data_IF_172376151772
#
_entry.id   IF_172376151772
#
_cell.length_a   1.000
_cell.length_b   1.000
_cell.length_c   1.000
_cell.angle_alpha   90.00
_cell.angle_beta   90.00
_cell.angle_gamma   90.00
#
_symmetry.space_group_name_H-M   'P 1'
#
loop_
_entity.id
_entity.type
_entity.pdbx_description
1 polymer ?
#
# COMPACT_ATOMS: atom_id res chain seq x y z
N UNK A 1 1.21 -20.62 10.92
CA UNK A 1 0.82 -19.41 11.20
C UNK A 1 1.35 -18.47 9.95
N UNK A 2 0.20 -17.36 10.01
CA UNK A 2 0.56 -16.71 8.38
C UNK A 2 1.14 -15.38 9.05
N UNK A 3 2.27 -14.47 8.35
CA UNK A 3 2.67 -13.51 9.03
C UNK A 3 2.77 -12.65 7.58
N UNK A 4 1.52 -11.68 7.30
CA UNK A 4 1.48 -11.02 5.69
C UNK A 4 1.37 -9.83 6.36
N UNK A 5 1.06 -9.22 4.93
CA UNK A 5 1.09 -7.74 4.22
C UNK A 5 2.01 -6.79 4.82
N UNK A 6 2.10 -5.70 3.97
CA UNK A 6 2.45 -4.31 4.49
C UNK A 6 4.08 -4.32 3.38
N UNK A 7 4.98 -3.21 3.99
CA UNK A 7 6.30 -3.06 4.07
C UNK A 7 6.62 -3.81 5.17
N UNK A 8 7.22 -5.41 5.26
CA UNK A 8 7.49 -6.29 6.08
C UNK A 8 8.90 -5.97 6.63
N UNK A 9 9.67 -6.42 5.30
CA UNK A 9 11.01 -6.39 5.41
C UNK A 9 11.79 -5.25 5.02
N UNK A 10 11.30 -4.61 6.28
CA UNK A 10 12.07 -2.91 6.13
C UNK A 10 13.57 -2.48 6.73
N UNK A 11 13.70 -1.55 5.97
CA UNK A 11 15.21 -1.08 6.83
C UNK A 11 15.01 0.10 7.50
N UNK A 12 15.43 0.29 8.68
CA UNK A 12 15.21 1.54 9.15
C UNK A 12 16.44 2.65 8.39
N UNK A 13 16.37 3.83 9.09
CA UNK A 13 16.63 4.80 8.34
C UNK A 13 18.45 4.60 9.03
N UNK A 14 19.65 4.94 8.21
CA UNK A 14 21.25 5.20 8.25
C UNK A 14 21.88 4.47 9.85
N UNK A 15 20.86 5.25 10.63
CA UNK A 15 22.41 5.35 11.69
C UNK A 15 20.84 4.35 13.17
N UNK A 16 19.64 3.75 13.06
CA UNK A 16 19.16 2.80 14.03
C UNK A 16 18.74 1.49 13.43
N UNK A 17 19.09 0.78 14.17
CA UNK A 17 18.77 -0.99 14.50
C UNK A 17 16.99 -0.96 14.04
N UNK A 18 16.81 -1.60 13.35
CA UNK A 18 14.94 -1.74 13.35
C UNK A 18 14.61 -3.07 14.10
N UNK A 19 13.99 -2.42 15.41
CA UNK A 19 14.00 -3.51 16.34
C UNK A 19 12.80 -4.61 15.94
N UNK A 20 12.61 -4.53 14.52
CA UNK A 20 11.63 -5.60 14.07
C UNK A 20 12.26 -6.37 13.28
N UNK A 21 13.14 -6.29 12.56
CA UNK A 21 14.32 -7.52 12.36
C UNK A 21 14.53 -8.49 13.41
N UNK A 22 15.32 -8.09 14.66
CA UNK A 22 14.94 -8.56 15.84
C UNK A 22 13.91 -9.62 16.33
N UNK A 23 12.55 -8.60 15.87
CA UNK A 23 11.69 -9.22 16.64
C UNK A 23 10.97 -10.41 15.78
N UNK A 24 10.91 -10.38 14.39
CA UNK A 24 10.88 -11.21 13.52
C UNK A 24 11.49 -12.23 13.48
N UNK A 25 12.86 -12.42 14.00
CA UNK A 25 13.60 -13.72 13.83
C UNK A 25 13.47 -14.18 15.52
N UNK A 26 13.26 -13.54 16.42
CA UNK A 26 12.77 -14.03 17.63
C UNK A 26 11.26 -15.16 17.48
N UNK A 27 10.60 -14.51 16.71
CA UNK A 27 9.01 -15.03 16.57
C UNK A 27 9.34 -16.39 15.92
N UNK A 28 10.11 -16.01 14.33
CA UNK A 28 10.29 -16.90 13.91
C UNK A 28 11.06 -18.32 14.38
N UNK A 29 12.04 -18.01 15.56
CA UNK A 29 12.33 -18.93 16.12
C UNK A 29 11.59 -19.65 17.20
N UNK A 30 10.65 -18.90 17.61
CA UNK A 30 9.48 -19.69 18.47
C UNK A 30 8.48 -20.13 18.29
N UNK A 31 8.39 -20.12 16.86
CA UNK A 31 7.25 -20.61 16.11
C UNK A 31 8.21 -21.78 15.54
N UNK A 32 9.27 -22.11 15.36
CA UNK A 32 10.19 -23.52 14.82
C UNK A 32 10.12 -24.36 16.00
N UNK A 33 10.38 -23.81 17.21
CA UNK A 33 10.56 -24.66 18.49
C UNK A 33 9.56 -25.09 18.76
N UNK A 34 8.29 -24.61 18.42
CA UNK A 34 6.55 -25.79 18.44
C UNK A 34 6.58 -26.51 17.20
N UNK A 35 7.23 -26.84 16.19
CA UNK A 35 7.70 -27.77 15.11
C UNK A 35 5.87 -26.99 13.78
N UNK A 36 5.73 -25.60 14.43
CA UNK A 36 4.55 -25.03 13.64
C UNK A 36 5.45 -24.20 12.59
N UNK A 37 4.53 -24.75 11.30
CA UNK A 37 4.83 -23.95 10.17
C UNK A 37 4.63 -22.58 9.79
N UNK A 38 5.46 -21.86 9.04
CA UNK A 38 4.83 -20.16 9.18
C UNK A 38 5.26 -19.94 7.13
N UNK A 39 4.51 -18.99 7.42
CA UNK A 39 4.34 -18.72 5.94
C UNK A 39 4.64 -17.23 5.76
N UNK A 40 4.94 -16.51 5.23
CA UNK A 40 5.15 -14.84 4.30
C UNK A 40 3.90 -14.84 3.31
N UNK A 41 3.74 -13.65 3.66
CA UNK A 41 2.10 -13.53 2.47
C UNK A 41 2.59 -12.42 2.14
N UNK A 42 2.40 -12.32 0.78
CA UNK A 42 2.01 -11.13 -0.11
C UNK A 42 2.66 -9.53 0.85
N UNK A 43 4.00 -9.72 1.20
CA UNK A 43 5.16 -8.93 1.93
C UNK A 43 5.86 -8.01 0.99
N UNK A 44 5.78 -6.97 1.72
CA UNK A 44 6.75 -6.19 0.73
C UNK A 44 8.39 -6.35 1.76
N UNK A 45 9.20 -5.79 0.43
CA UNK A 45 10.91 -5.88 0.87
C UNK A 45 11.53 -4.98 0.34
N UNK A 46 12.26 -4.12 1.44
CA UNK A 46 12.98 -3.01 1.35
C UNK A 46 14.49 -3.25 0.34
N UNK A 47 14.40 -2.36 -0.58
CA UNK A 47 15.77 -2.58 -1.71
C UNK A 47 16.96 -2.38 -1.00
N UNK A 48 17.67 -1.96 0.51
CA UNK A 48 18.74 -2.10 1.37
C UNK A 48 18.52 -2.38 2.54
N UNK A 49 19.68 -2.80 3.12
CA UNK A 49 19.53 -3.00 4.81
C UNK A 49 20.82 -2.56 5.44
N UNK A 50 20.72 -2.51 6.61
CA UNK A 50 22.35 -2.88 7.73
C UNK A 50 22.78 -4.39 7.59
N UNK A 51 24.00 -4.20 7.81
CA UNK A 51 24.28 -5.63 7.28
C UNK A 51 24.33 -6.23 8.65
N UNK A 52 23.42 -5.83 10.39
CA UNK A 52 23.15 -6.13 11.46
C UNK A 52 21.55 -7.06 11.19
N UNK A 53 20.74 -5.97 10.51
CA UNK A 53 19.12 -6.21 10.10
C UNK A 53 19.07 -7.26 8.79
N UNK A 54 19.64 -6.97 7.88
CA UNK A 54 20.16 -8.17 7.11
C UNK A 54 20.34 -9.96 7.57
N UNK A 55 21.13 -9.94 8.75
CA UNK A 55 21.33 -11.36 9.51
C UNK A 55 20.20 -11.88 10.34
N UNK A 56 19.46 -10.62 10.51
CA UNK A 56 17.89 -11.34 11.49
C UNK A 56 16.97 -11.66 11.00
N UNK A 57 16.90 -10.62 9.66
CA UNK A 57 16.09 -11.12 8.60
C UNK A 57 16.40 -12.40 7.65
N UNK A 58 17.62 -12.66 7.34
CA UNK A 58 17.92 -13.75 6.97
C UNK A 58 17.29 -15.12 7.67
N UNK A 59 17.71 -14.99 9.08
CA UNK A 59 18.02 -15.66 9.31
C UNK A 59 15.98 -16.68 9.74
N UNK A 60 15.67 -15.56 9.86
CA UNK A 60 14.62 -15.73 10.05
C UNK A 60 13.60 -16.11 9.31
N UNK A 61 13.15 -15.56 8.04
CA UNK A 61 13.32 -15.79 6.81
C UNK A 61 13.10 -17.00 6.27
N UNK A 62 14.86 -18.07 6.27
CA UNK A 62 15.45 -18.99 6.10
C UNK A 62 14.17 -20.29 7.00
N UNK A 63 13.56 -19.74 8.03
CA UNK A 63 12.81 -20.56 8.76
C UNK A 63 11.50 -20.36 7.91
N UNK A 64 10.64 -19.84 7.18
CA UNK A 64 9.72 -19.97 6.89
C UNK A 64 9.70 -20.74 5.88
N UNK A 65 8.52 -21.63 5.76
CA UNK A 65 8.15 -22.90 4.90
C UNK A 65 7.24 -22.27 3.51
N UNK A 66 7.35 -21.12 3.24
CA UNK A 66 7.02 -20.43 1.60
C UNK A 66 7.24 -19.02 1.98
N UNK A 67 7.25 -18.16 0.91
CA UNK A 67 7.40 -16.84 1.18
C UNK A 67 7.07 -16.50 -0.56
N UNK A 68 5.98 -15.30 -0.51
CA UNK A 68 5.29 -14.74 -0.96
C UNK A 68 5.29 -13.48 -0.79
N UNK A 69 5.98 -12.70 -2.05
CA UNK A 69 6.21 -10.79 -1.97
C UNK A 69 5.48 -10.96 -2.89
N UNK A 70 4.80 -9.60 -2.54
CA UNK A 70 3.62 -8.58 -3.21
C UNK A 70 3.97 -8.31 -4.67
N UNK A 71 5.62 -7.81 -4.66
CA UNK A 71 5.98 -6.62 -5.94
C UNK A 71 7.09 -7.33 -6.59
N UNK A 72 7.77 -7.07 -7.89
CA UNK A 72 8.58 -7.53 -8.07
C UNK A 72 10.07 -6.70 -8.02
N UNK A 73 9.68 -5.68 -7.20
CA UNK A 73 11.11 -4.96 -6.59
C UNK A 73 11.48 -5.83 -5.27
N UNK A 74 9.77 -6.42 -4.79
CA UNK A 74 10.26 -7.13 -3.68
C UNK A 74 10.87 -8.21 -3.53
N UNK A 75 10.42 -8.65 -4.93
CA UNK A 75 11.29 -10.32 -5.39
C UNK A 75 12.66 -9.92 -5.80
N UNK A 76 13.31 -9.01 -6.46
CA UNK A 76 14.54 -8.87 -6.95
C UNK A 76 15.67 -8.44 -5.59
N UNK A 77 14.91 -7.85 -4.61
CA UNK A 77 15.26 -7.18 -3.18
C UNK A 77 15.23 -8.37 -2.43
N UNK A 78 14.84 -9.73 -2.57
CA UNK A 78 14.80 -10.71 -1.46
C UNK A 78 16.26 -11.61 -2.28
N UNK A 79 16.35 -11.86 -3.27
CA UNK A 79 17.25 -12.89 -4.10
C UNK A 79 18.74 -11.55 -4.17
N UNK A 80 18.30 -10.46 -4.50
CA UNK A 80 19.60 -9.66 -4.06
C UNK A 80 20.08 -9.67 -2.39
N UNK A 81 19.71 -9.19 -1.50
CA UNK A 81 19.66 -8.94 -0.74
C UNK A 81 19.65 -10.50 0.29
N UNK A 82 19.21 -11.61 0.03
CA UNK A 82 19.32 -12.47 0.85
C UNK A 82 19.45 -13.14 0.37
N UNK A 83 19.40 -13.77 -0.77
CA UNK A 83 20.00 -14.83 -1.73
C UNK A 83 19.02 -16.27 -1.44
N UNK A 84 17.79 -16.17 -1.22
CA UNK A 84 16.60 -17.26 -1.19
C UNK A 84 15.55 -16.37 -2.05
N UNK A 85 14.97 -18.09 -2.52
CA UNK A 85 13.77 -18.14 -3.60
C UNK A 85 12.28 -17.56 -2.53
N UNK A 86 11.45 -16.84 -3.61
CA UNK A 86 10.22 -16.37 -2.91
C UNK A 86 9.44 -16.44 -4.68
N UNK A 87 7.87 -16.70 -4.32
CA UNK A 87 7.03 -16.50 -5.35
C UNK A 87 6.50 -14.93 -5.10
N UNK A 88 5.91 -14.59 -6.33
CA UNK A 88 4.86 -13.54 -6.42
C UNK A 88 3.58 -13.85 -6.03
N UNK A 89 2.55 -13.07 -5.40
CA UNK A 89 1.60 -12.69 -4.74
C UNK A 89 1.16 -11.46 -4.54
N UNK A 90 0.02 -11.14 -5.33
CA UNK A 90 -0.31 -9.83 -5.08
C UNK A 90 -0.93 -9.61 -3.35
N UNK A 91 -0.75 -8.24 -3.27
CA UNK A 91 -0.99 -7.61 -1.72
C UNK A 91 -2.53 -8.28 -1.22
N UNK A 92 -2.33 -8.65 -0.10
CA UNK A 92 -2.93 -9.14 0.71
C UNK A 92 -4.44 -8.52 0.76
N UNK A 93 -4.18 -6.84 0.50
CA UNK A 93 -5.62 -6.28 0.38
C UNK A 93 -6.30 -6.84 -0.78
N UNK A 94 -5.92 -6.99 -2.28
CA UNK A 94 -6.65 -7.86 -2.64
C UNK A 94 -7.74 -9.14 -2.65
N UNK A 95 -7.63 -9.54 -1.25
CA UNK A 95 -8.42 -11.14 -0.60
C UNK A 95 -9.98 -10.04 -0.84
N UNK A 96 -9.95 -9.10 -0.54
CA UNK A 96 -11.60 -8.73 -0.38
C UNK A 96 -11.95 -9.04 -1.27
N UNK A 97 -13.47 -9.30 -0.93
CA UNK A 97 -14.73 -9.55 -2.28
C UNK A 97 -14.32 -8.61 -3.32
N UNK A 98 -14.63 -8.76 -4.80
CA UNK A 98 -14.70 -7.32 -5.31
C UNK A 98 -16.01 -7.85 -5.29
N UNK A 99 -17.11 -6.37 -4.63
CA UNK A 99 -18.13 -5.55 -5.30
C UNK A 99 -18.22 -4.93 -6.44
N UNK A 100 -18.52 -5.42 -7.57
CA UNK A 100 -18.49 -4.55 -8.46
C UNK A 100 -20.20 -4.05 -8.76
N UNK A 101 -19.77 -2.82 -8.35
CA UNK A 101 -20.98 -2.18 -7.88
C UNK A 101 -21.54 -0.89 -9.67
N UNK A 102 -22.42 -1.35 -9.63
CA UNK A 102 -23.51 -0.82 -10.79
C UNK A 102 -23.50 0.53 -10.79
N UNK A 103 -23.43 1.31 -9.53
CA UNK A 103 -23.82 3.10 -9.32
C UNK A 103 -22.58 3.58 -9.24
N UNK A 104 -21.81 3.85 -10.15
CA UNK A 104 -20.86 4.48 -9.53
C UNK A 104 -21.37 6.44 -10.28
N UNK A 105 -20.58 7.68 -9.41
CA UNK A 105 -20.71 8.51 -10.12
C UNK A 105 -19.59 8.78 -10.80
N UNK A 106 -19.69 8.43 -11.94
CA UNK A 106 -18.29 8.97 -12.98
C UNK A 106 -18.08 10.19 -13.12
N UNK A 107 -18.58 11.43 -12.46
CA UNK A 107 -18.42 12.97 -12.43
C UNK A 107 -18.21 12.92 -10.95
N UNK A 108 -17.77 11.73 -10.55
CA UNK A 108 -17.29 12.28 -9.16
C UNK A 108 -15.63 12.10 -8.56
N UNK A 109 -14.48 12.47 -7.77
CA UNK A 109 -13.24 12.85 -7.49
C UNK A 109 -13.00 12.47 -6.55
N UNK A 110 -12.07 12.07 -5.76
CA UNK A 110 -11.47 11.58 -4.43
C UNK A 110 -9.69 11.86 -4.30
N UNK A 111 -9.46 13.05 -3.51
CA UNK A 111 -8.46 13.22 -3.59
C UNK A 111 -7.62 12.93 -2.12
N UNK A 112 -6.66 12.29 -2.08
CA UNK A 112 -6.23 11.90 -0.17
C UNK A 112 -5.40 12.38 -0.69
N UNK A 113 -4.76 13.73 0.32
CA UNK A 113 -3.07 14.29 0.57
C UNK A 113 -2.46 13.07 1.30
N UNK A 114 -1.24 13.35 1.11
CA UNK A 114 -0.71 12.76 1.88
C UNK A 114 0.61 13.99 2.92
N UNK A 115 0.62 12.90 4.62
CA UNK A 115 1.25 13.66 5.53
C UNK A 115 2.58 14.33 4.73
N UNK A 116 2.40 15.88 4.87
CA UNK A 116 3.85 16.82 4.37
C UNK A 116 4.82 16.14 5.16
N UNK A 117 5.03 16.29 6.56
CA UNK A 117 6.16 15.56 7.41
C UNK A 117 6.59 14.40 7.16
N UNK A 118 5.70 13.02 7.49
CA UNK A 118 5.82 12.10 6.75
C UNK A 118 6.89 11.76 5.63
N UNK A 119 5.91 12.83 4.34
CA UNK A 119 6.53 12.48 3.24
C UNK A 119 8.46 13.16 3.49
N UNK A 120 8.03 13.82 3.79
CA UNK A 120 9.67 15.18 3.94
C UNK A 120 10.51 13.73 4.97
N UNK A 121 10.42 13.18 5.99
CA UNK A 121 11.26 12.48 6.51
C UNK A 121 10.90 10.96 5.91
N UNK A 122 10.21 10.48 5.39
CA UNK A 122 10.22 9.02 4.93
C UNK A 122 10.65 8.78 3.80
N UNK A 123 10.87 9.62 2.75
CA UNK A 123 11.36 9.62 1.53
C UNK A 123 12.43 10.43 0.92
N UNK A 124 12.54 11.63 1.79
CA UNK A 124 14.01 12.50 1.60
C UNK A 124 13.64 13.53 0.40
N UNK A 125 12.07 13.96 0.16
CA UNK A 125 11.62 14.30 -0.40
C UNK A 125 12.43 15.82 -0.87
N UNK A 126 12.88 15.96 -1.67
CA UNK A 126 13.40 17.43 -2.28
C UNK A 126 13.00 18.63 -2.27
N UNK A 127 11.24 18.06 -2.54
CA UNK A 127 9.99 19.43 -1.41
C UNK A 127 10.42 19.80 -0.02
N UNK A 128 11.10 21.06 0.12
CA UNK A 128 11.40 21.79 1.38
C UNK A 128 10.36 22.85 1.89
N UNK A 129 9.23 22.96 0.88
CA UNK A 129 8.72 24.15 0.67
C UNK A 129 7.19 23.36 1.13
N UNK A 130 6.38 23.58 2.19
CA UNK A 130 4.96 23.17 2.22
C UNK A 130 4.30 23.77 1.14
N UNK A 131 4.37 25.22 0.83
CA UNK A 131 3.44 26.32 0.18
C UNK A 131 3.44 25.35 -1.45
N UNK A 132 4.64 25.50 -1.84
CA UNK A 132 4.76 24.58 -3.07
C UNK A 132 4.07 23.22 -3.12
N UNK A 133 4.52 22.51 -2.08
CA UNK A 133 3.47 20.95 -1.70
C UNK A 133 2.24 21.28 -2.53
N UNK A 134 1.79 22.10 -1.42
CA UNK A 134 0.21 22.56 -1.20
C UNK A 134 -0.44 22.87 -2.94
N UNK A 135 0.65 23.82 -3.39
CA UNK A 135 0.73 23.90 -5.00
C UNK A 135 0.26 22.81 -5.79
N UNK A 136 0.87 21.69 -5.79
CA UNK A 136 1.09 20.87 -6.64
C UNK A 136 -0.51 19.76 -6.35
N UNK A 137 -1.42 19.67 -5.35
CA UNK A 137 -2.35 18.96 -4.57
C UNK A 137 -3.02 20.10 -5.14
N UNK A 138 -3.20 21.12 -5.11
CA UNK A 138 -3.93 22.60 -5.49
C UNK A 138 -4.15 21.92 -7.07
N UNK A 139 -3.18 22.30 -7.87
CA UNK A 139 -3.05 21.86 -9.67
C UNK A 139 -4.27 20.60 -9.84
N UNK A 140 -4.13 19.26 -9.02
CA UNK A 140 -4.31 18.28 -9.41
C UNK A 140 -6.10 18.72 -9.00
N UNK A 141 -6.73 19.08 -8.15
CA UNK A 141 -7.94 19.62 -7.55
C UNK A 141 -8.53 20.22 -8.49
N UNK A 142 -8.12 21.50 -9.00
CA UNK A 142 -8.03 22.48 -10.03
C UNK A 142 -8.54 22.03 -11.76
N UNK A 143 -7.54 20.86 -12.01
CA UNK A 143 -7.58 20.00 -13.44
C UNK A 143 -9.19 18.71 -12.89
N UNK A 144 -9.42 18.34 -12.23
CA UNK A 144 -10.34 17.26 -11.57
C UNK A 144 -11.42 18.55 -11.62
N UNK A 145 -11.60 19.74 -11.22
CA UNK A 145 -12.76 20.24 -11.85
C UNK A 145 -13.07 21.18 -12.97
N UNK A 146 -12.21 21.39 -13.76
CA UNK A 146 -11.61 21.73 -15.32
C UNK A 146 -12.56 20.87 -16.22
N UNK A 147 -12.13 19.54 -16.02
CA UNK A 147 -12.90 18.46 -16.27
C UNK A 147 -14.44 18.41 -16.12
N UNK A 148 -14.96 19.02 -15.21
CA UNK A 148 -16.25 18.77 -14.62
C UNK A 148 -16.45 17.97 -13.63
N UNK A 149 -15.31 17.03 -12.84
CA UNK A 149 -15.60 16.17 -11.58
C UNK A 149 -15.89 17.19 -10.05
N UNK A 150 -16.83 16.87 -9.60
CA UNK A 150 -17.38 16.76 -8.41
C UNK A 150 -15.98 16.47 -7.39
N UNK A 151 -15.28 17.23 -6.57
CA UNK A 151 -13.94 16.85 -6.65
C UNK A 151 -14.03 16.99 -4.37
N UNK A 152 -13.65 16.05 -3.85
CA UNK A 152 -13.74 15.81 -2.32
C UNK A 152 -12.49 15.32 -2.11
N UNK A 153 -11.79 15.57 -0.78
CA UNK A 153 -10.70 15.93 -0.01
C UNK A 153 -11.84 14.20 0.75
N UNK A 154 -10.27 13.01 1.12
CA UNK A 154 -10.77 12.32 1.89
C UNK A 154 -9.47 11.94 2.61
N UNK A 155 -9.26 11.01 3.60
CA UNK A 155 -7.80 10.43 4.48
C UNK A 155 -7.94 8.90 4.70
N UNK A 156 -7.03 8.63 5.04
CA UNK A 156 -6.88 6.72 5.83
C UNK A 156 -6.31 7.18 6.83
N UNK A 157 -5.39 7.57 7.38
CA UNK A 157 -5.22 7.85 8.63
C UNK A 157 -4.65 8.78 9.24
N UNK A 158 -4.54 8.77 10.72
CA UNK A 158 -4.87 10.09 11.32
C UNK A 158 -3.98 11.42 11.18
N UNK A 159 -2.82 11.15 10.52
CA UNK A 159 -1.61 11.96 9.64
C UNK A 159 -2.23 12.53 9.01
N UNK A 160 -2.72 12.22 8.16
CA UNK A 160 -3.39 12.56 7.01
C UNK A 160 -4.21 13.42 7.03
N UNK A 161 -5.39 12.97 7.87
CA UNK A 161 -6.92 13.82 8.48
C UNK A 161 -6.54 15.10 8.83
N UNK A 162 -5.43 15.67 9.71
CA UNK A 162 -4.53 17.10 10.19
C UNK A 162 -4.42 17.72 9.00
N UNK A 163 -2.96 16.88 7.85
CA UNK A 163 -2.82 17.57 6.69
C UNK A 163 -3.84 18.18 6.05
N UNK A 164 -4.96 17.16 5.48
CA UNK A 164 -5.92 16.92 4.70
C UNK A 164 -6.64 18.86 5.07
N UNK A 165 -7.25 18.82 6.51
CA UNK A 165 -7.72 19.82 7.18
C UNK A 165 -6.70 21.26 7.06
N UNK A 166 -5.37 20.98 7.26
CA UNK A 166 -4.69 22.11 6.87
C UNK A 166 -4.83 22.51 5.01
N UNK A 167 -4.94 21.30 4.82
CA UNK A 167 -4.77 21.44 2.84
C UNK A 167 -6.37 22.60 2.59
N UNK A 168 -7.06 22.06 3.25
CA UNK A 168 -8.66 22.71 3.19
C UNK A 168 -8.83 23.71 3.10
N UNK A 169 -7.99 24.29 4.36
CA UNK A 169 -7.74 25.70 5.07
C UNK A 169 -6.78 26.86 4.40
N UNK A 170 -5.87 26.28 3.14
CA UNK A 170 -5.28 26.68 2.44
C UNK A 170 -5.44 27.12 0.91
N UNK A 171 -6.85 25.86 0.83
CA UNK A 171 -7.38 26.20 -0.33
C UNK A 171 -8.69 27.64 -0.36
N UNK A 172 -9.01 26.89 1.24
CA UNK A 172 -10.34 28.47 1.03
C UNK A 172 -9.56 29.90 1.46
N UNK A 173 -8.75 29.79 1.74
CA UNK A 173 -7.67 31.42 1.68
C UNK A 173 -7.36 31.78 0.53
N UNK A 174 -7.79 31.17 -0.64
CA UNK A 174 -7.41 31.40 -1.75
C UNK A 174 -9.05 31.05 -2.90
N UNK A 175 -9.62 31.45 -1.92
CA UNK A 175 -11.31 31.44 -2.62
C UNK A 175 -11.46 29.78 -2.89
N UNK A 176 -10.98 29.24 -2.90
CA UNK A 176 -11.15 27.19 -3.45
C UNK A 176 -11.83 26.64 -2.26
N UNK A 177 -13.13 26.76 -2.56
CA UNK A 177 -13.90 25.55 -1.72
C UNK A 177 -13.92 23.98 -1.80
N UNK A 178 -13.24 23.35 -1.15
CA UNK A 178 -13.36 21.43 -1.03
C UNK A 178 -14.15 20.82 -0.13
N UNK A 179 -14.88 19.88 -0.47
CA UNK A 179 -15.23 19.13 1.19
C UNK A 179 -14.14 18.29 1.81
N UNK A 180 -14.44 17.88 3.07
CA UNK A 180 -13.60 16.53 3.22
C UNK A 180 -14.83 16.18 3.42
N UNK A 181 -14.48 14.23 2.91
CA UNK A 181 -15.36 13.05 3.73
C UNK A 181 -14.54 12.69 4.57
N UNK A 182 -15.03 12.39 5.58
CA UNK A 182 -14.51 11.72 6.57
C UNK A 182 -14.91 10.37 6.86
N UNK A 183 -13.51 9.51 6.81
CA UNK A 183 -13.69 8.01 7.63
C UNK A 183 -13.29 7.89 8.30
N UNK A 184 -13.96 6.96 9.09
CA UNK A 184 -13.68 6.14 10.79
C UNK A 184 -13.19 4.67 10.56
N UNK A 185 -14.31 4.42 9.26
CA UNK A 185 -13.88 2.59 9.12
C UNK A 185 -13.89 2.23 8.12
N UNK A 186 -12.86 0.90 7.62
CA UNK A 186 -12.89 0.37 6.62
C UNK A 186 -14.41 0.20 5.63
N UNK A 187 -15.31 -0.17 6.77
CA UNK A 187 -16.73 -0.28 5.95
C UNK A 187 -17.27 1.31 5.17
N UNK A 188 -16.94 2.15 5.93
CA UNK A 188 -16.98 3.78 5.44
C UNK A 188 -16.85 3.96 4.45
N UNK A 189 -15.06 3.64 4.24
CA UNK A 189 -14.07 3.87 3.41
C UNK A 189 -14.29 3.36 1.86
N UNK A 190 -14.68 2.09 2.22
CA UNK A 190 -15.34 1.25 1.27
C UNK A 190 -16.51 1.56 0.18
N UNK A 191 -17.57 1.84 1.45
CA UNK A 191 -18.59 2.48 0.49
C UNK A 191 -18.38 4.14 0.39
N UNK A 192 -17.55 4.98 0.73
CA UNK A 192 -17.33 6.03 0.01
C UNK A 192 -16.51 5.85 -1.65
N UNK A 193 -15.33 5.05 -1.55
CA UNK A 193 -14.42 3.68 -2.55
C UNK A 193 -15.84 3.59 -3.86
N UNK A 194 -17.04 3.03 -3.55
CA UNK A 194 -18.21 2.65 -3.88
C UNK A 194 -18.72 3.08 -4.96
N UNK A 195 -18.70 4.57 -4.43
CA UNK A 195 -19.68 5.74 -5.38
C UNK A 195 -18.78 6.73 -6.13
N UNK A 196 -17.15 6.91 -5.91
CA UNK A 196 -16.22 7.49 -6.51
C UNK A 196 -16.06 6.87 -8.20
N UNK A 197 -16.12 7.66 -8.72
CA UNK A 197 -15.40 7.11 -10.43
C UNK A 197 -13.58 7.29 -10.23
N UNK A 198 -13.02 8.51 -9.70
CA UNK A 198 -11.58 8.75 -10.14
C UNK A 198 -10.94 9.03 -8.45
N UNK A 199 -10.15 8.18 -8.04
CA UNK A 199 -9.35 8.36 -7.03
C UNK A 199 -8.04 8.79 -7.09
N UNK A 200 -7.22 9.77 -6.80
CA UNK A 200 -5.88 9.92 -6.29
C UNK A 200 -4.95 10.27 -5.05
N UNK A 201 -4.34 9.38 -5.28
CA UNK A 201 -3.99 8.84 -3.30
C UNK A 201 -2.26 8.63 -3.51
N UNK A 202 -1.64 8.87 -2.37
CA UNK A 202 -0.05 8.26 -2.21
C UNK A 202 -0.25 7.32 -0.98
N UNK A 203 -1.61 6.61 -0.57
CA UNK A 203 -1.89 5.45 0.06
C UNK A 203 -2.15 4.21 -0.58
N UNK A 204 -0.95 3.22 -0.76
CA UNK A 204 -1.29 1.90 -1.36
C UNK A 204 -2.72 1.33 -0.86
N UNK A 205 -2.84 1.42 0.04
CA UNK A 205 -4.02 0.54 0.32
C UNK A 205 -5.38 1.31 -0.19
N UNK A 206 -5.52 2.58 -0.09
CA UNK A 206 -6.46 3.29 -0.49
C UNK A 206 -6.88 2.65 -1.89
N UNK A 207 -5.78 2.95 -2.68
CA UNK A 207 -5.53 2.82 -4.19
C UNK A 207 -5.98 1.53 -4.45
N UNK A 208 -5.77 0.43 -4.08
CA UNK A 208 -5.78 -1.11 -4.17
C UNK A 208 -7.19 -1.09 -3.99
N UNK A 209 -7.94 -0.90 -2.99
CA UNK A 209 -9.16 -0.90 -2.73
C UNK A 209 -10.05 -0.30 -3.54
N UNK A 210 -9.64 0.98 -4.18
CA UNK A 210 -10.54 2.06 -5.13
C UNK A 210 -10.35 0.59 -6.39
N UNK A 211 -9.31 0.44 -7.10
CA UNK A 211 -8.92 0.00 -7.87
C UNK A 211 -9.87 -1.27 -7.93
N UNK A 212 -10.23 -2.27 -7.20
CA UNK A 212 -10.92 -2.78 -7.21
C UNK A 212 -12.13 -3.14 -6.94
N UNK A 213 -12.40 -1.40 -6.21
CA UNK A 213 -14.05 -1.23 -6.97
C UNK A 213 -14.24 0.00 -7.89
N UNK A 214 -13.14 -0.54 -9.27
CA UNK A 214 -13.09 -0.31 -10.11
C UNK A 214 -13.18 1.36 -10.68
N UNK A 215 -12.66 2.18 -9.47
CA UNK A 215 -12.80 3.42 -9.79
C UNK A 215 -11.51 3.57 -10.89
N UNK A 216 -11.31 4.79 -11.53
CA UNK A 216 -9.89 4.95 -12.53
C UNK A 216 -8.86 5.55 -11.01
N UNK A 217 -7.74 5.01 -11.55
CA UNK A 217 -6.90 5.32 -9.78
C UNK A 217 -5.92 5.93 -10.86
N UNK A 218 -5.30 7.22 -10.11
CA UNK A 218 -4.37 7.60 -10.28
C UNK A 218 -3.40 8.11 -8.68
N UNK A 219 -2.12 7.78 -9.11
CA UNK A 219 -1.01 7.59 -8.23
C UNK A 219 0.07 8.58 -7.65
N UNK A 220 -0.30 9.46 -6.99
CA UNK A 220 1.34 10.01 -6.29
C UNK A 220 2.38 9.66 -6.04
N UNK A 221 3.52 9.39 -7.11
CA UNK A 221 4.44 8.55 -6.43
C UNK A 221 5.57 9.36 -5.68
N UNK A 222 5.50 8.61 -4.72
CA UNK A 222 6.40 9.13 -3.08
C UNK A 222 7.18 8.44 -2.80
N UNK A 223 6.88 6.59 -3.47
CA UNK A 223 7.97 5.63 -2.94
C UNK A 223 8.02 4.37 -4.45
N UNK A 224 8.92 3.36 -4.12
CA UNK A 224 9.26 2.22 -5.10
C UNK A 224 8.38 1.72 -5.25
N UNK A 225 7.72 1.20 -4.04
CA UNK A 225 5.93 0.41 -4.02
C UNK A 225 4.82 1.01 -4.44
N UNK A 226 4.60 2.31 -4.44
CA UNK A 226 3.54 3.05 -5.39
C UNK A 226 4.19 2.98 -6.87
N UNK A 227 5.23 3.32 -7.10
CA UNK A 227 5.63 2.84 -8.68
C UNK A 227 5.59 1.64 -9.17
N UNK A 228 5.79 0.68 -8.08
CA UNK A 228 5.41 -1.01 -8.67
C UNK A 228 3.87 -1.24 -8.93
N UNK A 229 3.27 -0.38 -8.09
CA UNK A 229 1.89 -0.65 -7.95
C UNK A 229 1.30 -0.20 -9.30
N UNK A 230 1.69 0.97 -9.70
CA UNK A 230 1.23 1.95 -10.71
C UNK A 230 1.79 1.09 -12.17
N UNK A 231 2.56 0.65 -11.88
CA UNK A 231 3.66 -0.35 -13.46
C UNK A 231 3.02 -1.80 -13.73
N UNK A 232 2.64 -2.38 -12.11
CA UNK A 232 2.24 -4.14 -12.50
C UNK A 232 0.84 -4.01 -12.30
N UNK A 233 -0.16 -2.58 -12.08
CA UNK A 233 -1.49 -3.42 -12.18
C UNK A 233 -2.34 -1.71 -12.81
N UNK A 234 -2.19 -0.86 -12.95
CA UNK A 234 -2.39 0.42 -13.51
C UNK A 234 -1.96 0.66 -15.16
N UNK A 235 -0.75 0.82 -15.07
CA UNK A 235 0.06 0.78 -17.18
C UNK A 235 0.25 -0.53 -17.38
N UNK A 236 -0.13 -1.55 -16.45
CA UNK A 236 -0.42 -2.87 -17.26
C UNK A 236 -1.64 -3.67 -17.95
N UNK A 237 -2.73 -2.28 -17.18
CA UNK A 237 -3.99 -2.71 -17.22
C UNK A 237 -4.90 -4.26 -16.66
N UNK A 238 -4.01 -4.23 -15.81
CA UNK A 238 -4.32 -5.40 -14.80
C UNK A 238 -5.67 -5.50 -14.08
N UNK A 239 -6.65 -6.30 -14.84
CA UNK A 239 -8.30 -6.20 -13.80
C UNK A 239 -7.95 -6.90 -12.79
N UNK A 240 -8.80 -6.01 -11.45
CA UNK A 240 -8.80 -6.53 -10.58
C UNK A 240 -9.71 -8.32 -10.11
N UNK A 241 -10.36 -8.04 -10.90
CA UNK A 241 -11.17 -9.53 -10.98
C UNK A 241 -9.70 -10.63 -11.52
N UNK A 242 -9.02 -10.36 -12.44
CA UNK A 242 -7.80 -11.31 -12.50
C UNK A 242 -7.07 -11.51 -11.38
N UNK A 243 -6.65 -10.71 -11.21
CA UNK A 243 -5.72 -10.36 -9.83
C UNK A 243 -6.25 -11.37 -8.25
N UNK A 244 -7.50 -11.01 -8.19
CA UNK A 244 -8.16 -11.03 -6.86
C UNK A 244 -8.95 -13.25 -7.61
N UNK A 245 -8.48 -13.34 -8.57
CA UNK A 245 -8.49 -14.97 -8.72
C UNK A 245 -7.40 -15.12 -8.78
N UNK A 246 -6.42 -14.78 -9.43
CA UNK A 246 -4.38 -15.26 -9.16
C UNK A 246 -4.18 -15.30 -7.40
N UNK A 247 -4.90 -14.36 -6.90
CA UNK A 247 -4.56 -14.34 -5.28
C UNK A 247 -5.26 -15.50 -4.75
N UNK A 248 -6.72 -15.73 -4.96
CA UNK A 248 -7.43 -17.03 -4.68
C UNK A 248 -6.74 -18.71 -5.15
N UNK A 249 -6.38 -18.35 -6.46
CA UNK A 249 -5.90 -19.66 -6.40
C UNK A 249 -4.39 -20.32 -6.20
N UNK A 250 -3.49 -19.16 -5.84
CA UNK A 250 -1.91 -19.32 -4.85
C UNK A 250 -2.61 -19.67 -3.97
N UNK A 251 -3.68 -18.88 -3.24
CA UNK A 251 -3.84 -19.10 -1.68
C UNK A 251 -4.20 -20.61 -1.26
N UNK A 252 -5.41 -21.11 -2.56
CA UNK A 252 -6.83 -22.55 -2.49
C UNK A 252 -5.65 -23.59 -3.07
N UNK A 253 -4.43 -23.44 -4.09
CA UNK A 253 -3.77 -24.48 -4.04
C UNK A 253 -2.73 -24.61 -3.09
N UNK A 254 -1.81 -23.27 -2.34
CA UNK A 254 -0.79 -23.84 -1.12
C UNK A 254 -1.54 -24.13 -0.22
N UNK A 255 -2.77 -23.95 0.27
CA UNK A 255 -2.91 -24.07 1.58
C UNK A 255 -4.11 -25.68 1.54
N UNK A 256 -4.79 -25.83 0.05
CA UNK A 256 -4.82 -27.38 0.43
C UNK A 256 -4.34 -28.51 -0.04
N UNK A 257 -2.74 -28.07 -0.25
CA UNK A 257 -1.79 -28.75 -0.12
C UNK A 257 -1.95 -29.06 1.62
N UNK A 258 -1.91 -27.47 1.91
CA UNK A 258 -1.45 -27.81 3.90
C UNK A 258 -2.30 -28.86 4.64
N UNK A 259 -3.86 -28.41 4.30
CA UNK A 259 -4.76 -29.10 4.43
C UNK A 259 -4.62 -30.72 4.67
N UNK A 260 -4.41 -31.41 3.70
CA UNK A 260 -3.61 -32.88 3.56
C UNK A 260 -3.03 -33.25 4.12
N UNK A 261 -1.98 -32.63 4.92
CA UNK A 261 -1.06 -32.81 5.59
C UNK A 261 -1.07 -32.49 7.07
N UNK A 262 -2.52 -32.32 7.80
CA UNK A 262 -3.12 -32.46 8.74
C UNK A 262 -4.32 -33.01 9.07
#
# INVERSE_FOLDING_TARGET
>A
VLIGGGQLINSSKKEQLSFFAIALYLWAKAISKKETPFYLVGIGVAGSFHSIEKQFYKKAIQQAKGIWVRDLFSQQSMTTNFNLPCSLAPDVAFFEPNTLLINKKENTALVGIYNYTELKNSFGSKETDKNAYYQKWKNIVSHYREIGLQVSLFYTTVSDAEETRCFQQYLAMQQFHVTIVETNSLHELNQLLETAGKVYSARMHALILAFKKGCQVEVFEISQKLKSFKEDYIDAKNYPEVISQEVNNTFVDNFTVLQKQF
#
